data_IF_288648504824
#
_entry.id   IF_288648504824
#
_cell.length_a   1.000
_cell.length_b   1.000
_cell.length_c   1.000
_cell.angle_alpha   90.00
_cell.angle_beta   90.00
_cell.angle_gamma   90.00
#
_symmetry.space_group_name_H-M   'P 1'
#
loop_
_entity.id
_entity.type
_entity.pdbx_description
1 polymer ?
#
# COMPACT_ATOMS: atom_id res chain seq x y z
N UNK A 1 29.32 -12.81 -2.78
CA UNK A 1 28.73 -12.38 -2.46
C UNK A 1 27.47 -13.88 -2.52
N UNK A 2 26.68 -14.03 -1.60
CA UNK A 2 25.44 -15.33 -1.61
C UNK A 2 24.00 -14.09 -2.35
N UNK A 3 23.40 -14.73 -2.68
CA UNK A 3 21.58 -13.53 -3.03
C UNK A 3 21.25 -13.06 -2.10
N UNK A 4 21.20 -14.09 -0.54
CA UNK A 4 20.53 -14.05 0.61
C UNK A 4 21.39 -12.80 0.99
N UNK A 5 22.65 -12.52 1.20
CA UNK A 5 23.46 -11.81 1.41
C UNK A 5 23.03 -10.21 0.87
N UNK A 6 23.21 -10.70 -0.62
CA UNK A 6 23.54 -9.30 -1.17
C UNK A 6 21.59 -8.91 -1.20
N UNK A 7 20.58 -9.48 -1.43
CA UNK A 7 19.30 -8.77 -0.90
C UNK A 7 19.31 -8.37 0.62
N UNK A 8 20.12 -8.81 1.34
CA UNK A 8 19.52 -8.50 3.25
C UNK A 8 20.78 -7.04 2.87
N UNK A 9 21.33 -7.07 2.11
CA UNK A 9 22.09 -5.17 2.42
C UNK A 9 21.35 -4.22 1.77
N UNK A 10 20.84 -4.96 0.86
CA UNK A 10 19.19 -4.06 -0.12
C UNK A 10 18.57 -3.59 0.72
N UNK A 11 17.88 -5.00 1.86
CA UNK A 11 16.78 -4.32 2.59
C UNK A 11 17.03 -3.87 3.77
N UNK A 12 18.57 -3.43 4.24
CA UNK A 12 18.94 -2.91 5.12
C UNK A 12 18.89 -1.07 4.49
N UNK A 13 19.76 -1.01 3.47
CA UNK A 13 19.62 0.03 2.85
C UNK A 13 18.25 1.01 2.59
N UNK A 14 17.48 -0.34 2.46
CA UNK A 14 15.83 0.51 2.15
C UNK A 14 14.90 0.57 3.40
N UNK A 15 15.79 0.71 4.68
CA UNK A 15 15.02 0.48 5.84
C UNK A 15 14.02 1.30 5.84
N UNK A 16 13.04 1.48 6.51
CA UNK A 16 12.28 2.45 6.93
C UNK A 16 12.41 2.71 8.51
N UNK A 17 12.54 3.84 9.04
CA UNK A 17 12.01 4.30 10.68
C UNK A 17 11.17 4.11 10.82
N UNK A 18 10.85 3.21 11.99
CA UNK A 18 9.42 2.78 12.30
C UNK A 18 9.47 3.42 14.03
N UNK A 19 10.09 4.01 14.06
CA UNK A 19 10.64 4.57 15.98
C UNK A 19 9.17 5.51 16.15
N UNK A 20 9.32 6.04 17.31
CA UNK A 20 8.24 7.20 17.78
C UNK A 20 8.82 8.47 16.60
N UNK A 21 10.27 8.30 16.23
CA UNK A 21 10.41 9.72 15.39
C UNK A 21 10.15 9.18 13.31
N UNK A 22 9.61 8.32 13.29
CA UNK A 22 9.57 7.78 12.18
C UNK A 22 8.47 8.92 11.43
N UNK A 23 8.79 9.09 10.17
CA UNK A 23 8.01 9.82 9.17
C UNK A 23 6.40 9.80 9.49
N UNK A 24 6.21 8.36 9.51
CA UNK A 24 4.69 8.57 9.84
C UNK A 24 4.07 8.93 11.38
N UNK A 25 4.89 8.43 11.82
CA UNK A 25 4.44 9.46 13.44
C UNK A 25 4.29 10.48 13.51
N UNK A 26 5.63 11.46 12.80
CA UNK A 26 5.43 12.96 12.90
C UNK A 26 4.45 13.40 11.95
N UNK A 27 4.26 12.81 11.11
CA UNK A 27 3.11 13.81 9.76
C UNK A 27 1.75 13.80 10.68
N UNK A 28 1.73 11.97 10.68
CA UNK A 28 0.56 11.96 12.08
C UNK A 28 0.45 13.31 13.34
N UNK A 29 1.33 13.15 14.11
CA UNK A 29 1.10 14.28 14.92
C UNK A 29 1.09 15.56 14.67
N UNK A 30 1.49 15.93 13.48
CA UNK A 30 1.54 17.65 12.65
C UNK A 30 -0.08 17.71 12.23
N UNK A 31 -0.84 16.41 11.96
CA UNK A 31 -1.78 16.06 10.97
C UNK A 31 -3.40 16.40 11.98
N UNK A 32 -2.66 15.40 13.08
CA UNK A 32 -3.97 15.11 14.23
C UNK A 32 -4.89 16.31 14.37
N UNK A 33 -4.23 17.54 14.45
CA UNK A 33 -4.90 18.76 15.13
C UNK A 33 -6.09 19.59 14.15
N UNK A 34 -5.18 19.31 12.98
CA UNK A 34 -5.85 20.09 11.59
C UNK A 34 -7.47 18.99 11.67
N UNK A 35 -7.06 17.48 11.63
CA UNK A 35 -7.99 16.84 11.47
C UNK A 35 -8.71 16.87 12.36
N UNK A 36 -8.62 16.68 13.77
CA UNK A 36 -9.43 16.75 14.93
C UNK A 36 -10.32 18.27 14.99
N UNK A 37 -9.99 19.29 14.68
CA UNK A 37 -10.47 20.21 14.33
C UNK A 37 -11.51 20.51 13.01
N UNK A 38 -11.22 19.19 12.03
CA UNK A 38 -12.59 19.26 11.16
C UNK A 38 -13.55 18.25 11.53
N UNK A 39 -12.99 16.98 12.00
CA UNK A 39 -14.17 16.39 12.14
C UNK A 39 -15.10 16.15 13.60
N UNK A 40 -14.13 16.86 14.88
CA UNK A 40 -14.23 17.00 15.66
C UNK A 40 -14.43 16.00 16.44
N UNK A 41 -16.17 15.54 16.98
CA UNK A 41 -16.38 14.65 17.90
C UNK A 41 -16.55 13.14 16.92
N UNK A 42 -16.60 13.37 15.35
CA UNK A 42 -16.69 12.19 14.79
C UNK A 42 -15.21 11.69 13.99
N UNK A 43 -14.52 11.89 14.00
CA UNK A 43 -13.29 11.39 14.05
C UNK A 43 -12.85 10.62 15.39
N UNK A 44 -12.96 9.53 15.32
CA UNK A 44 -12.52 8.00 15.99
C UNK A 44 -10.91 8.16 16.38
N UNK A 45 -9.93 8.13 14.70
CA UNK A 45 -8.58 7.98 14.93
C UNK A 45 -8.05 8.33 13.63
N UNK A 46 -6.74 8.78 13.73
CA UNK A 46 -5.80 8.95 12.49
C UNK A 46 -4.81 8.07 12.46
N UNK A 47 -4.62 7.27 11.92
CA UNK A 47 -3.63 6.06 12.09
C UNK A 47 -2.81 6.16 10.65
N UNK A 48 -1.54 5.09 10.94
CA UNK A 48 -0.79 5.08 9.59
C UNK A 48 -1.66 3.73 9.43
N UNK A 49 -1.27 3.36 7.90
CA UNK A 49 -1.99 2.53 6.95
C UNK A 49 -0.87 2.32 6.36
N UNK A 50 -1.40 1.76 4.90
CA UNK A 50 -0.67 1.23 3.59
C UNK A 50 0.45 0.19 3.92
N UNK A 51 1.65 1.01 3.66
CA UNK A 51 2.98 -0.03 3.34
C UNK A 51 3.63 -0.07 4.80
N UNK A 52 3.32 0.82 5.38
CA UNK A 52 3.82 1.23 6.62
C UNK A 52 3.77 0.30 7.50
N UNK A 53 2.69 0.20 7.66
CA UNK A 53 1.89 -0.40 8.62
C UNK A 53 2.05 -1.97 8.37
N UNK A 54 2.03 -2.18 6.97
CA UNK A 54 2.19 -3.36 7.19
C UNK A 54 3.68 -4.07 6.69
N UNK A 55 4.51 -2.96 7.12
CA UNK A 55 5.94 -3.39 7.11
C UNK A 55 6.74 -3.40 6.05
N UNK A 56 6.15 -3.04 4.96
CA UNK A 56 6.04 -3.74 2.92
C UNK A 56 6.77 -2.21 2.65
N UNK A 57 7.26 -1.30 3.69
CA UNK A 57 7.52 0.01 3.03
C UNK A 57 9.42 0.30 2.43
N UNK A 58 9.26 0.91 1.57
CA UNK A 58 11.17 0.97 1.05
C UNK A 58 11.36 2.74 0.85
N UNK A 59 12.33 2.96 1.81
CA UNK A 59 12.70 4.40 1.89
C UNK A 59 12.39 4.88 0.64
N UNK A 60 13.12 4.23 -0.40
CA UNK A 60 13.29 4.68 -1.76
C UNK A 60 11.61 5.22 -2.32
N UNK A 61 10.65 4.44 -1.84
CA UNK A 61 9.23 4.71 -2.41
C UNK A 61 8.27 4.73 -1.37
N UNK A 62 8.67 5.37 -0.04
CA UNK A 62 7.83 5.71 1.09
C UNK A 62 6.81 6.69 0.76
N UNK A 63 5.57 6.70 0.19
CA UNK A 63 4.26 7.87 1.17
C UNK A 63 4.27 7.40 2.34
N UNK A 64 3.84 8.16 2.97
CA UNK A 64 3.19 7.75 4.72
C UNK A 64 1.67 7.67 3.96
N UNK A 65 0.78 6.54 3.74
CA UNK A 65 -0.31 6.54 4.20
C UNK A 65 -0.93 6.72 5.71
N UNK A 66 -1.87 7.65 5.83
CA UNK A 66 -2.46 8.23 7.01
C UNK A 66 -4.27 7.54 6.73
N UNK A 67 -4.65 6.62 7.58
CA UNK A 67 -6.37 6.45 7.49
C UNK A 67 -6.91 7.18 8.38
N UNK A 68 -8.10 7.92 8.09
CA UNK A 68 -8.63 8.87 9.49
C UNK A 68 -9.83 7.83 9.01
N UNK A 69 -10.24 7.31 10.50
CA UNK A 69 -11.56 6.81 10.63
C UNK A 69 -12.28 7.71 11.50
N UNK A 70 -13.58 7.56 10.36
CA UNK A 70 -14.71 8.73 11.17
C UNK A 70 -16.32 7.42 11.69
N UNK A 71 -16.92 8.38 12.48
CA UNK A 71 -18.31 7.57 12.87
C UNK A 71 -18.82 7.24 11.90
N UNK A 72 -20.05 5.67 12.10
CA UNK A 72 -21.15 5.77 11.42
C UNK A 72 -21.86 7.03 11.74
N UNK A 73 -22.07 7.54 12.66
CA UNK A 73 -23.01 8.62 12.83
C UNK A 73 -22.38 9.71 12.66
N UNK A 74 -21.60 10.06 11.35
CA UNK A 74 -20.95 11.30 10.63
C UNK A 74 -21.95 11.62 9.97
N UNK A 75 -22.66 12.94 9.92
CA UNK A 75 -23.89 13.34 9.46
C UNK A 75 -23.43 13.11 7.68
N UNK A 76 -22.36 13.83 7.45
CA UNK A 76 -21.80 14.05 5.91
C UNK A 76 -21.71 12.60 4.95
N UNK A 77 -22.48 12.33 3.35
CA UNK A 77 -22.04 11.77 2.95
C UNK A 77 -20.33 11.68 2.51
N UNK A 78 -19.99 10.64 2.13
CA UNK A 78 -18.75 10.10 1.64
C UNK A 78 -18.19 11.08 0.73
N UNK A 79 -18.79 12.03 -0.41
CA UNK A 79 -18.07 13.19 -1.13
C UNK A 79 -18.02 14.46 -0.33
N UNK A 80 -18.66 14.55 0.15
CA UNK A 80 -18.94 15.52 1.67
C UNK A 80 -17.17 15.35 2.59
N UNK A 81 -17.50 14.29 2.89
CA UNK A 81 -16.40 13.78 4.17
C UNK A 81 -14.98 14.00 3.27
N UNK A 82 -14.73 14.22 1.94
CA UNK A 82 -13.39 14.13 0.76
C UNK A 82 -13.75 15.56 0.56
N UNK A 83 -14.33 16.20 0.42
CA UNK A 83 -14.42 17.64 -0.32
C UNK A 83 -13.79 18.59 1.16
N UNK A 84 -14.82 18.34 2.17
CA UNK A 84 -14.36 19.00 3.79
C UNK A 84 -13.12 18.35 4.09
N UNK A 85 -12.38 17.53 4.26
CA UNK A 85 -11.29 17.67 4.45
C UNK A 85 -10.31 18.29 3.23
N UNK A 86 -10.39 18.23 2.18
CA UNK A 86 -9.63 18.96 1.18
C UNK A 86 -9.44 20.58 1.81
N UNK A 87 -10.77 20.77 2.10
CA UNK A 87 -11.18 22.45 2.49
C UNK A 87 -10.14 22.28 3.63
N UNK A 88 -10.45 21.48 4.86
CA UNK A 88 -10.03 21.89 6.22
C UNK A 88 -8.46 21.66 5.91
N UNK A 89 -8.11 20.90 4.59
CA UNK A 89 -6.37 20.92 4.84
C UNK A 89 -5.65 22.29 3.81
N UNK A 90 -6.42 22.50 2.91
CA UNK A 90 -6.40 23.98 2.08
C UNK A 90 -6.29 25.41 3.26
N UNK A 91 -6.96 25.29 3.95
CA UNK A 91 -7.31 26.36 4.73
C UNK A 91 -6.44 26.54 6.06
N UNK A 92 -5.95 25.48 6.48
CA UNK A 92 -4.49 24.98 7.17
C UNK A 92 -3.24 25.37 6.34
N UNK A 93 -3.24 25.90 5.02
CA UNK A 93 -1.85 25.99 4.28
C UNK A 93 -1.31 25.22 3.79
N UNK A 94 -1.83 23.81 3.45
CA UNK A 94 -1.33 22.61 2.51
C UNK A 94 -2.22 23.06 1.21
N UNK A 95 -1.13 23.05 -0.28
CA UNK A 95 -1.66 22.43 -1.42
C UNK A 95 -1.73 21.01 -0.91
N UNK A 96 -2.88 20.83 -1.65
CA UNK A 96 -3.94 19.51 -1.33
C UNK A 96 -3.52 19.23 -3.18
N UNK A 97 -3.71 17.60 -2.76
CA UNK A 97 -3.11 16.78 -4.60
C UNK A 97 -4.78 16.05 -4.24
N UNK A 98 -5.80 16.24 -5.00
CA UNK A 98 -6.71 15.05 -5.05
C UNK A 98 -6.26 14.16 -5.89
N UNK A 99 -6.70 12.89 -5.07
CA UNK A 99 -6.53 11.40 -5.58
C UNK A 99 -7.74 10.61 -5.61
N UNK A 100 -7.92 9.43 -6.22
CA UNK A 100 -9.07 8.93 -6.12
C UNK A 100 -10.05 8.49 -4.80
N UNK A 101 -8.97 7.97 -4.01
CA UNK A 101 -10.01 8.17 -2.51
C UNK A 101 -8.80 8.45 -1.34
N UNK A 102 -8.09 9.30 -2.10
CA UNK A 102 -6.92 10.10 -0.92
C UNK A 102 -6.88 11.45 -0.98
N UNK A 103 -5.95 11.92 -0.26
CA UNK A 103 -6.01 13.21 -0.30
C UNK A 103 -4.29 13.38 -0.31
N UNK A 104 -3.50 13.90 -1.37
CA UNK A 104 -2.05 13.84 -0.98
C UNK A 104 -1.73 15.36 -0.45
N UNK A 105 -0.77 15.54 0.66
CA UNK A 105 -0.23 16.87 1.09
C UNK A 105 1.68 16.26 1.17
N UNK A 106 1.95 17.31 1.44
CA UNK A 106 2.92 17.36 1.81
C UNK A 106 3.77 18.29 3.36
N UNK A 107 4.02 17.21 4.33
CA UNK A 107 4.05 17.74 5.52
C UNK A 107 5.62 17.93 5.51
N UNK A 108 6.30 18.96 6.00
CA UNK A 108 7.47 19.02 5.79
C UNK A 108 8.38 18.34 4.34
N UNK A 109 8.97 17.53 4.08
CA UNK A 109 9.36 16.63 3.58
C UNK A 109 8.71 15.28 3.16
N UNK A 110 7.52 15.02 3.64
CA UNK A 110 7.29 13.90 3.80
C UNK A 110 6.03 13.69 2.97
N UNK A 111 5.63 13.24 1.92
CA UNK A 111 4.51 12.78 1.18
C UNK A 111 3.65 12.20 1.65
N UNK A 112 2.12 12.83 2.26
CA UNK A 112 1.20 12.29 3.14
C UNK A 112 0.19 12.18 2.27
N UNK A 113 -0.53 10.68 2.07
CA UNK A 113 -1.67 10.10 1.58
C UNK A 113 -2.37 10.16 2.94
N UNK A 114 -4.05 11.11 3.07
CA UNK A 114 -4.75 10.83 3.83
C UNK A 114 -6.18 9.96 3.31
N UNK A 115 -6.24 9.33 4.05
CA UNK A 115 -7.93 8.26 3.63
C UNK A 115 -8.57 8.40 4.07
N UNK A 116 -9.83 9.35 3.77
CA UNK A 116 -10.71 9.53 5.32
C UNK A 116 -11.80 8.45 4.73
N UNK A 117 -11.98 7.74 6.01
CA UNK A 117 -12.81 6.39 5.79
C UNK A 117 -14.46 6.72 6.56
N UNK A 118 -15.87 6.48 6.32
CA UNK A 118 -16.47 6.71 7.34
C UNK A 118 -17.00 4.76 7.46
N UNK A 119 -17.20 4.29 8.80
CA UNK A 119 -17.22 3.53 9.30
C UNK A 119 -19.10 2.85 8.86
N UNK A 120 -18.91 1.78 8.55
CA UNK A 120 -20.43 1.40 8.50
C UNK A 120 -21.21 0.91 9.20
N UNK A 121 -20.97 0.61 10.40
CA UNK A 121 -21.55 0.31 11.54
C UNK A 121 -21.18 0.12 12.95
N UNK A 122 -21.28 0.59 13.89
CA UNK A 122 -20.42 0.54 15.07
C UNK A 122 -20.03 -1.01 15.39
N UNK A 123 -20.37 -2.36 14.18
CA UNK A 123 -20.43 -3.44 14.83
C UNK A 123 -18.98 -4.38 14.11
N UNK A 124 -18.52 -3.60 13.20
CA UNK A 124 -17.87 -3.69 12.33
C UNK A 124 -16.50 -3.04 12.06
N UNK A 125 -15.46 -3.30 11.42
CA UNK A 125 -14.49 -2.70 11.41
C UNK A 125 -14.33 -1.91 9.62
N UNK A 126 -15.36 -2.13 9.50
CA UNK A 126 -15.19 -1.85 7.79
C UNK A 126 -15.54 -0.56 7.54
N UNK A 127 -15.06 -0.41 6.64
CA UNK A 127 -15.25 1.46 6.14
C UNK A 127 -15.71 1.37 4.72
N UNK A 128 -16.94 2.77 4.47
CA UNK A 128 -16.78 2.80 2.93
C UNK A 128 -15.70 4.27 2.66
N UNK A 129 -15.38 3.96 1.51
CA UNK A 129 -14.48 5.13 0.65
C UNK A 129 -15.14 5.63 -0.23
N UNK A 130 -15.21 7.31 -0.46
CA UNK A 130 -15.25 7.57 -1.33
C UNK A 130 -14.26 7.44 -2.80
N UNK A 131 -15.22 7.37 -4.00
CA UNK A 131 -14.18 7.10 -5.45
C UNK A 131 -14.49 8.49 -6.09
N UNK A 132 -13.34 9.31 -5.85
CA UNK A 132 -13.63 10.73 -6.53
C UNK A 132 -13.64 10.66 -8.06
N UNK A 133 -12.86 9.84 -8.89
CA UNK A 133 -12.52 9.58 -10.18
C UNK A 133 -14.15 9.13 -10.69
N UNK A 134 -15.17 8.54 -10.07
CA UNK A 134 -16.53 7.90 -10.65
C UNK A 134 -17.48 8.12 -9.97
N UNK A 135 -17.38 9.17 -8.99
CA UNK A 135 -17.98 9.74 -8.31
C UNK A 135 -18.94 8.99 -7.40
N UNK A 136 -18.30 7.71 -6.76
CA UNK A 136 -19.14 6.43 -6.19
C UNK A 136 -18.28 5.78 -4.92
N UNK A 137 -18.61 4.92 -4.11
CA UNK A 137 -18.06 4.77 -3.33
C UNK A 137 -17.17 3.24 -3.74
N UNK A 138 -16.53 2.56 -2.63
CA UNK A 138 -16.05 1.35 -2.24
C UNK A 138 -16.19 1.13 -0.75
N UNK A 139 -16.14 -0.12 -0.47
CA UNK A 139 -15.91 -0.52 0.58
C UNK A 139 -14.17 -1.15 1.08
N UNK A 140 -13.50 -0.58 2.29
CA UNK A 140 -12.55 -1.04 2.49
C UNK A 140 -12.88 -1.91 3.88
N UNK A 141 -11.32 -2.61 4.45
CA UNK A 141 -11.33 -2.58 5.73
C UNK A 141 -9.75 -2.65 6.00
N UNK A 142 -8.84 -1.58 6.16
CA UNK A 142 -7.53 -1.54 5.92
C UNK A 142 -6.95 -2.28 7.11
N UNK A 143 -7.74 -2.86 8.32
CA UNK A 143 -7.08 -3.36 9.48
C UNK A 143 -6.97 -4.77 8.84
N UNK A 144 -8.18 -5.49 7.91
CA UNK A 144 -8.04 -6.74 7.24
C UNK A 144 -6.84 -6.82 6.17
N UNK A 145 -6.77 -5.48 5.48
CA UNK A 145 -5.21 -5.82 4.66
C UNK A 145 -3.86 -5.62 5.56
N UNK A 146 -3.99 -5.11 6.34
CA UNK A 146 -2.75 -4.87 7.24
C UNK A 146 -2.14 -6.79 7.73
N UNK A 147 -3.39 -7.22 8.79
CA UNK A 147 -3.36 -8.21 9.45
C UNK A 147 -3.00 -9.56 8.23
N UNK A 148 -3.58 -9.35 7.02
CA UNK A 148 -3.27 -10.39 6.30
C UNK A 148 -1.94 -10.24 5.83
N UNK A 149 -1.25 -9.34 5.05
CA UNK A 149 0.71 -9.12 4.99
C UNK A 149 1.14 -9.42 5.83
N UNK A 150 0.72 -8.96 7.31
CA UNK A 150 1.44 -9.07 8.40
C UNK A 150 1.72 -10.43 8.52
N UNK A 151 0.43 -11.44 9.27
CA UNK A 151 0.48 -12.60 9.28
C UNK A 151 1.47 -13.63 8.66
N UNK A 152 1.20 -13.03 6.09
CA UNK A 152 1.79 -14.16 5.82
C UNK A 152 3.27 -13.89 5.86
N UNK A 153 3.96 -12.97 7.00
CA UNK A 153 5.42 -12.85 7.40
C UNK A 153 6.04 -12.82 5.72
N UNK A 154 5.79 -12.58 4.64
CA UNK A 154 6.17 -12.15 3.81
C UNK A 154 7.27 -10.78 3.16
N UNK A 155 6.88 -9.81 4.15
CA UNK A 155 7.65 -8.80 4.15
C UNK A 155 9.19 -8.53 3.50
N UNK A 156 9.86 -9.65 3.66
CA UNK A 156 11.33 -9.07 3.05
C UNK A 156 11.41 -9.27 1.43
N UNK A 157 10.63 -10.57 1.10
CA UNK A 157 10.40 -10.88 -0.08
C UNK A 157 9.20 -9.37 -1.20
N UNK A 158 8.14 -9.12 -0.06
CA UNK A 158 7.53 -8.07 -1.15
C UNK A 158 8.50 -6.70 -1.34
N UNK A 159 9.34 -6.42 -0.12
CA UNK A 159 10.02 -5.22 -0.66
C UNK A 159 11.00 -5.44 -1.78
N UNK A 160 11.64 -6.37 -1.29
CA UNK A 160 12.52 -6.54 -2.67
C UNK A 160 11.35 -7.06 -4.01
N UNK A 161 10.35 -7.70 -4.32
CA UNK A 161 9.49 -7.42 -5.29
C UNK A 161 9.12 -5.67 -6.10
N UNK A 162 8.83 -4.91 -4.82
CA UNK A 162 8.56 -3.55 -4.89
C UNK A 162 9.45 -3.07 -5.25
N UNK A 163 11.12 -3.25 -4.90
CA UNK A 163 11.89 -2.24 -5.59
C UNK A 163 12.15 -2.70 -6.95
N UNK A 164 12.28 -3.72 -7.57
CA UNK A 164 12.42 -5.19 -8.68
C UNK A 164 10.83 -3.93 -9.59
N UNK A 165 10.08 -3.84 -9.43
CA UNK A 165 8.89 -3.01 -10.11
C UNK A 165 8.58 -2.30 -10.42
N UNK A 166 9.52 -0.84 -9.63
CA UNK A 166 10.15 0.43 -9.45
C UNK A 166 11.15 0.69 -10.34
N UNK A 167 12.39 -0.11 -10.29
CA UNK A 167 13.45 0.03 -11.25
C UNK A 167 13.03 -0.81 -12.86
N UNK A 168 12.07 -1.10 -12.86
CA UNK A 168 11.11 -1.60 -14.55
C UNK A 168 10.36 -0.93 -14.51
N UNK A 169 10.18 0.24 -13.73
CA UNK A 169 8.82 1.16 -14.19
C UNK A 169 7.47 0.50 -14.23
N UNK A 170 7.57 -0.47 -13.74
CA UNK A 170 5.70 -0.95 -13.80
C UNK A 170 4.81 -0.95 -13.11
N UNK A 171 3.85 -0.53 -13.77
CA UNK A 171 1.94 0.00 -13.22
C UNK A 171 1.88 -1.50 -12.65
N UNK A 172 2.02 -1.57 -11.22
CA UNK A 172 1.74 -2.57 -10.42
C UNK A 172 1.16 -2.33 -9.33
N UNK A 173 0.42 -2.01 -8.65
CA UNK A 173 -0.29 -1.56 -7.29
C UNK A 173 0.31 -2.39 -6.25
N UNK A 174 0.75 -1.73 -5.54
CA UNK A 174 1.32 -2.39 -4.55
C UNK A 174 0.63 -3.23 -3.42
N UNK A 175 -0.98 -2.63 -3.59
CA UNK A 175 -1.76 -3.80 -2.77
C UNK A 175 -2.16 -5.31 -3.49
N UNK A 176 -2.17 -5.48 -5.06
CA UNK A 176 -2.46 -6.56 -6.18
C UNK A 176 -0.72 -7.10 -5.66
N UNK A 177 0.40 -6.18 -5.73
CA UNK A 177 2.08 -7.11 -5.22
C UNK A 177 1.76 -7.76 -4.33
N UNK A 178 1.87 -7.15 -3.16
CA UNK A 178 1.31 -8.01 -1.56
C UNK A 178 0.60 -9.12 -1.56
N UNK A 179 -0.71 -8.86 -2.44
CA UNK A 179 -1.19 -10.20 -2.35
C UNK A 179 -0.89 -11.78 -3.73
N UNK A 180 -0.14 -11.03 -4.33
CA UNK A 180 0.47 -11.55 -5.71
C UNK A 180 1.77 -12.76 -5.02
N UNK A 181 2.51 -12.23 -4.01
CA UNK A 181 3.80 -13.06 -3.38
C UNK A 181 3.51 -13.57 -2.47
N UNK A 182 2.02 -12.93 -1.55
CA UNK A 182 1.49 -14.32 -0.69
C UNK A 182 0.71 -15.33 -1.54
N UNK A 183 0.07 -15.23 -2.28
CA UNK A 183 0.06 -16.23 -3.43
C UNK A 183 1.15 -17.44 -3.74
N UNK A 184 2.16 -16.65 -4.50
CA UNK A 184 3.40 -16.97 -5.24
C UNK A 184 3.95 -18.16 -4.02
N UNK A 185 4.07 -17.42 -2.94
CA UNK A 185 4.92 -18.68 -1.71
C UNK A 185 3.82 -18.64 -0.46
N UNK A 186 2.72 -19.48 -0.64
CA UNK A 186 1.95 -19.95 0.17
C UNK A 186 2.26 -21.24 0.23
N UNK A 187 3.01 -22.25 -0.30
CA UNK A 187 3.30 -23.24 -0.65
C UNK A 187 5.12 -23.70 -0.66
N UNK A 188 5.60 -22.38 -0.58
CA UNK A 188 7.07 -22.27 -0.37
C UNK A 188 8.02 -22.05 0.78
N UNK A 189 8.38 -23.49 0.82
CA UNK A 189 8.98 -23.47 2.67
C UNK A 189 10.16 -23.52 2.80
N UNK A 190 11.07 -22.68 1.58
CA UNK A 190 12.47 -22.23 1.87
C UNK A 190 12.62 -21.32 2.39
N UNK A 191 13.98 -21.36 3.52
CA UNK A 191 14.53 -20.56 4.30
C UNK A 191 15.43 -19.23 3.51
N UNK A 192 15.95 -20.07 2.29
CA UNK A 192 16.73 -18.58 1.33
C UNK A 192 15.74 -17.56 1.10
N UNK A 193 16.08 -16.49 1.34
CA UNK A 193 15.55 -14.91 0.77
C UNK A 193 15.47 -15.44 -0.64
N UNK A 194 16.98 -15.37 -1.16
CA UNK A 194 17.37 -15.39 -2.51
C UNK A 194 16.08 -16.62 -3.58
N UNK A 195 15.94 -17.34 -2.88
CA UNK A 195 14.95 -18.35 -3.47
C UNK A 195 13.51 -18.23 -3.87
N UNK A 196 12.95 -17.70 -2.67
CA UNK A 196 11.19 -17.04 -2.32
C UNK A 196 11.51 -16.21 -2.99
N UNK A 197 12.38 -14.98 -3.40
CA UNK A 197 12.20 -13.81 -4.43
C UNK A 197 12.59 -14.59 -6.04
N UNK A 198 12.91 -15.64 -6.23
CA UNK A 198 13.07 -16.45 -7.92
C UNK A 198 11.99 -17.14 -7.80
N UNK A 199 11.19 -17.81 -6.66
CA UNK A 199 9.68 -18.30 -6.62
C UNK A 199 8.68 -17.16 -6.88
N UNK A 200 8.72 -16.52 -6.49
CA UNK A 200 7.97 -14.95 -6.80
C UNK A 200 7.58 -14.67 -8.49
N UNK A 201 9.06 -14.45 -9.20
CA UNK A 201 9.53 -14.01 -10.41
C UNK A 201 8.86 -15.04 -11.31
N UNK A 202 9.18 -16.63 -10.67
CA UNK A 202 8.84 -17.58 -11.46
C UNK A 202 7.36 -17.46 -11.80
N UNK A 203 6.43 -17.20 -11.02
CA UNK A 203 5.06 -17.16 -10.49
C UNK A 203 4.46 -15.78 -11.60
N UNK A 204 5.34 -14.78 -11.61
CA UNK A 204 4.80 -13.50 -12.49
C UNK A 204 5.19 -13.96 -13.57
N UNK A 205 5.99 -15.05 -13.83
CA UNK A 205 6.58 -15.00 -15.13
C UNK A 205 5.85 -16.36 -16.06
N UNK A 206 4.92 -17.01 -15.04
CA UNK A 206 4.31 -18.43 -16.14
C UNK A 206 2.56 -18.18 -15.63
N UNK A 207 2.31 -17.51 -14.44
CA UNK A 207 1.21 -17.74 -13.80
C UNK A 207 0.00 -16.66 -13.41
N UNK A 208 1.15 -15.33 -13.51
CA UNK A 208 0.23 -14.42 -12.96
C UNK A 208 -0.47 -13.18 -13.88
N UNK A 209 -0.23 -13.51 -15.18
CA UNK A 209 -1.74 -12.73 -16.46
C UNK A 209 -2.76 -13.77 -15.99
N UNK A 210 -2.93 -15.42 -16.22
CA UNK A 210 -3.92 -16.17 -16.12
C UNK A 210 -4.89 -15.88 -13.85
N UNK A 211 -3.75 -15.73 -13.19
CA UNK A 211 -3.96 -15.79 -11.66
C UNK A 211 -5.40 -14.51 -11.64
N UNK A 212 -6.07 -14.72 -11.14
CA UNK A 212 -7.01 -14.14 -10.45
C UNK A 212 -6.87 -14.17 -8.85
N UNK A 213 -7.07 -12.70 -8.48
CA UNK A 213 -6.67 -12.07 -6.75
C UNK A 213 -7.82 -11.76 -6.42
N UNK A 214 -8.40 -11.87 -5.13
CA UNK A 214 -9.77 -11.36 -4.37
C UNK A 214 -8.88 -10.48 -3.64
N UNK A 215 -9.89 -9.05 -3.41
CA UNK A 215 -9.73 -8.09 -2.53
C UNK A 215 -9.55 -9.01 -0.49
N UNK A 216 -8.88 -9.30 -0.11
CA UNK A 216 -9.11 -9.64 1.52
C UNK A 216 -10.37 -9.04 2.20
N UNK A 217 -10.43 -7.44 1.81
CA UNK A 217 -11.76 -6.75 2.63
C UNK A 217 -12.94 -6.70 2.07
N UNK A 218 -13.22 -7.24 0.72
CA UNK A 218 -14.20 -7.22 -0.49
C UNK A 218 -14.26 -8.48 -0.98
N UNK A 219 -14.44 -9.30 -0.72
CA UNK A 219 -14.89 -10.24 -2.04
C UNK A 219 -15.61 -10.31 -3.33
N UNK A 220 -16.24 -8.89 -3.26
CA UNK A 220 -16.94 -9.24 -4.82
C UNK A 220 -15.95 -8.02 -5.91
N UNK A 221 -14.92 -7.43 -4.86
CA UNK A 221 -13.63 -6.66 -5.73
C UNK A 221 -12.63 -7.87 -5.88
N UNK A 222 -12.54 -7.68 -7.07
CA UNK A 222 -11.43 -8.75 -7.91
C UNK A 222 -10.32 -7.81 -8.13
N UNK A 223 -9.10 -7.42 -7.56
CA UNK A 223 -7.96 -6.60 -7.53
C UNK A 223 -7.10 -7.23 -8.57
N UNK A 224 -7.17 -8.34 -8.85
CA UNK A 224 -6.80 -8.45 -10.61
C UNK A 224 -7.31 -8.04 -11.46
N UNK A 225 -8.30 -7.02 -11.43
CA UNK A 225 -8.84 -6.33 -12.61
C UNK A 225 -8.78 -4.77 -12.99
N UNK A 226 -7.32 -4.40 -11.74
CA UNK A 226 -6.78 -3.15 -11.22
C UNK A 226 -5.49 -2.97 -12.60
N UNK A 227 -5.42 -4.06 -13.28
CA UNK A 227 -4.16 -3.88 -14.37
C UNK A 227 -5.02 -4.63 -15.76
N UNK A 228 -4.90 -3.73 -16.63
CA UNK A 228 -4.91 -4.34 -18.11
C UNK A 228 -4.36 -5.35 -18.31
N UNK A 229 -4.81 -6.23 -19.31
CA UNK A 229 -4.01 -7.31 -19.97
C UNK A 229 -2.84 -7.00 -20.75
N UNK A 230 -2.71 -5.82 -20.73
CA UNK A 230 -1.04 -5.48 -21.07
C UNK A 230 -0.15 -5.20 -20.10
N UNK A 231 -0.53 -4.48 -19.34
CA UNK A 231 0.15 -4.28 -18.17
C UNK A 231 0.63 -5.64 -16.94
N UNK A 232 -0.53 -6.73 -17.13
CA UNK A 232 -0.36 -8.49 -16.94
C UNK A 232 0.71 -8.64 -17.75
N UNK A 233 1.25 -8.69 -19.60
CA UNK A 233 1.96 -8.95 -20.03
C UNK A 233 3.57 -8.34 -19.91
N UNK A 234 3.35 -6.75 -19.33
CA UNK A 234 4.40 -6.03 -19.34
C UNK A 234 5.42 -6.52 -18.08
N UNK A 235 4.67 -7.16 -16.89
CA UNK A 235 4.83 -7.33 -15.42
C UNK A 235 5.76 -8.86 -15.91
N UNK A 236 4.89 -9.86 -16.62
CA UNK A 236 4.89 -11.20 -17.03
C UNK A 236 6.57 -11.57 -18.19
N UNK A 237 6.67 -10.52 -18.96
CA UNK A 237 8.27 -10.08 -19.66
C UNK A 237 9.12 -9.31 -18.92
N UNK A 238 9.07 -8.94 -17.79
CA UNK A 238 9.62 -8.30 -16.89
C UNK A 238 10.33 -9.16 -16.01
N UNK A 239 9.37 -9.93 -15.48
CA UNK A 239 10.26 -11.66 -14.76
C UNK A 239 10.93 -12.10 -15.33
N UNK A 240 10.68 -12.59 -16.76
CA UNK A 240 10.95 -13.50 -17.56
C UNK A 240 12.84 -12.50 -18.06
N UNK A 241 12.78 -11.36 -18.45
CA UNK A 241 14.28 -11.09 -18.39
C UNK A 241 14.93 -11.15 -16.91
N UNK A 242 14.31 -10.75 -15.89
CA UNK A 242 15.18 -10.80 -14.65
C UNK A 242 15.05 -12.19 -14.37
N UNK A 243 14.77 -13.77 -14.65
CA UNK A 243 15.41 -14.72 -14.47
C UNK A 243 16.12 -15.26 -15.60
N UNK A 244 16.42 -14.44 -16.47
CA UNK A 244 17.77 -14.29 -17.20
C UNK A 244 18.99 -13.82 -17.08
N UNK A 245 18.80 -13.38 -15.82
CA UNK A 245 20.12 -12.89 -15.50
C UNK A 245 20.88 -13.40 -14.17
N UNK A 246 22.56 -13.60 -14.56
CA UNK A 246 23.12 -14.45 -13.92
C UNK A 246 23.68 -13.81 -12.32
N UNK A 247 23.28 -12.61 -12.54
CA UNK A 247 23.63 -11.54 -11.26
C UNK A 247 22.37 -10.97 -10.34
N UNK A 248 21.95 -11.05 -8.66
CA UNK A 248 21.36 -10.16 -8.70
C UNK A 248 21.58 -8.60 -8.41
N UNK A 249 22.62 -8.19 -8.58
CA UNK A 249 22.03 -6.43 -8.75
C UNK A 249 22.12 -6.23 -10.55
N UNK A 250 21.77 -7.43 -11.16
CA UNK A 250 21.32 -6.86 -12.58
C UNK A 250 19.62 -7.33 -12.89
N UNK A 251 19.28 -8.02 -11.64
CA UNK A 251 17.52 -8.36 -11.11
C UNK A 251 17.62 -7.05 -10.32
N UNK A 252 17.90 -6.48 -9.38
CA UNK A 252 17.03 -5.71 -8.35
C UNK A 252 18.64 -4.83 -7.81
N UNK A 253 18.32 -3.35 -7.51
CA UNK A 253 19.50 -2.67 -6.87
C UNK A 253 19.04 -2.41 -5.49
#
# INVERSE_FOLDING_TARGET
>A
MTGDLYLKAILTREAVDTSLLSPAFLARATLTPVINAWGGRYVQSVTPSGSFAKGTANKSGTDVDLFISLRPSTPDSLKQIYLTLFNALTDAGYVVRKQDVSLGIRVAQIDVDLVPGKQQTALTTDYSLYRSRADTWTKTNVQTHIDVVRAAGMQPETRIIKLWRDQNRLDFPSVYLELVVIRALQLNFSVSLAERVLVVLRFLANSFVAARVTDPANANNAISDDLTFADKLAIERAAQVALAQETWGSIVQ
#
